data_IF_986272021784
#
_entry.id   IF_986272021784
#
_cell.length_a   1.000
_cell.length_b   1.000
_cell.length_c   1.000
_cell.angle_alpha   90.00
_cell.angle_beta   90.00
_cell.angle_gamma   90.00
#
_symmetry.space_group_name_H-M   'P 1'
#
loop_
_entity.id
_entity.type
_entity.pdbx_description
1 polymer ?
#
# COMPACT_ATOMS: atom_id res chain seq x y z
N UNK A 1 -5.05 9.45 -0.20
CA UNK A 1 -4.33 10.02 -1.98
C UNK A 1 -4.34 8.90 -2.58
N UNK A 2 -4.84 9.11 -4.25
CA UNK A 2 -4.94 8.06 -5.22
C UNK A 2 -3.96 9.11 -6.30
N UNK A 3 -2.77 8.15 -6.90
CA UNK A 3 -2.08 9.47 -8.22
C UNK A 3 -2.20 8.29 -8.99
N UNK A 4 -2.55 7.98 -10.37
CA UNK A 4 -2.38 7.54 -11.40
C UNK A 4 -0.94 7.32 -12.08
N UNK A 5 0.22 6.15 -12.13
CA UNK A 5 1.10 6.23 -12.53
C UNK A 5 1.20 5.15 -13.41
N UNK A 6 0.64 5.10 -14.71
CA UNK A 6 0.60 4.48 -16.00
C UNK A 6 -0.52 3.08 -15.61
N UNK A 7 0.72 2.10 -15.50
CA UNK A 7 -0.21 1.00 -15.31
C UNK A 7 -0.44 0.42 -13.71
N UNK A 8 0.02 1.44 -12.39
CA UNK A 8 -0.43 1.19 -11.47
C UNK A 8 -0.88 2.55 -10.49
N UNK A 9 -1.58 2.11 -10.11
CA UNK A 9 -2.36 2.99 -9.44
C UNK A 9 -1.76 3.33 -7.74
N UNK A 10 -1.43 4.44 -6.71
CA UNK A 10 -0.15 4.62 -5.88
C UNK A 10 -1.42 4.82 -4.82
N UNK A 11 -1.74 4.73 -3.73
CA UNK A 11 -2.12 4.78 -2.61
C UNK A 11 -1.90 5.07 -1.37
N UNK A 12 -2.01 6.11 -0.77
CA UNK A 12 -1.47 6.36 0.46
C UNK A 12 -2.40 6.28 1.47
N UNK A 13 -2.24 5.22 2.59
CA UNK A 13 -2.67 5.07 3.61
C UNK A 13 -2.41 5.91 4.89
N UNK A 14 -2.76 5.37 5.90
CA UNK A 14 -2.98 6.38 7.14
C UNK A 14 -3.55 4.98 7.90
N UNK A 15 -1.85 4.16 8.50
CA UNK A 15 -1.38 3.21 9.27
C UNK A 15 -0.98 3.62 10.76
N UNK A 16 -1.13 3.16 11.84
CA UNK A 16 -0.73 3.33 13.22
C UNK A 16 -0.34 4.58 13.55
N UNK A 17 -1.17 5.37 12.90
CA UNK A 17 -1.02 6.87 12.81
C UNK A 17 0.17 8.01 12.03
N UNK A 18 0.78 6.75 10.86
CA UNK A 18 1.52 7.30 9.85
C UNK A 18 0.80 7.66 8.67
N UNK A 19 0.61 8.66 8.18
CA UNK A 19 0.60 9.29 6.52
C UNK A 19 1.18 8.72 5.21
N UNK A 20 2.41 8.49 5.53
CA UNK A 20 3.69 8.16 4.82
C UNK A 20 3.80 6.62 4.39
N UNK A 21 2.75 6.01 4.61
CA UNK A 21 2.92 4.91 4.30
C UNK A 21 2.00 4.54 2.70
N UNK A 22 2.63 4.02 1.77
CA UNK A 22 2.40 4.33 0.38
C UNK A 22 2.42 2.93 -0.04
N UNK A 23 1.45 2.47 -1.20
CA UNK A 23 1.10 1.14 -1.67
C UNK A 23 0.77 1.39 -2.96
N UNK A 24 1.97 0.37 -4.58
CA UNK A 24 1.70 0.39 -5.57
C UNK A 24 0.61 -0.79 -5.73
N UNK A 25 -0.17 -0.36 -6.58
CA UNK A 25 -1.44 -1.69 -7.64
C UNK A 25 -1.06 -1.51 -8.80
N UNK A 26 -1.13 -2.76 -9.20
CA UNK A 26 -1.22 -2.71 -10.64
C UNK A 26 -2.84 -2.75 -11.59
N UNK A 27 -2.88 -1.79 -12.23
CA UNK A 27 -4.25 -1.45 -12.45
C UNK A 27 -5.50 -2.84 -13.18
N UNK A 28 -4.28 -4.14 -13.75
CA UNK A 28 -4.70 -5.37 -13.74
C UNK A 28 -5.39 -6.00 -12.71
N UNK A 29 -4.84 -5.82 -11.34
CA UNK A 29 -4.93 -6.47 -10.70
C UNK A 29 -6.42 -6.34 -10.24
N UNK A 30 -7.53 -7.48 -9.90
CA UNK A 30 -9.40 -7.28 -9.73
C UNK A 30 -9.69 -6.76 -7.70
N UNK A 31 -8.14 -6.21 -7.54
CA UNK A 31 -7.94 -5.36 -6.26
C UNK A 31 -8.05 -4.03 -6.75
N UNK A 32 -8.58 -3.52 -7.94
CA UNK A 32 -7.85 -2.04 -8.07
C UNK A 32 -9.51 -1.09 -7.62
N UNK A 33 -10.53 -1.34 -6.64
CA UNK A 33 -11.45 -0.55 -6.88
C UNK A 33 -11.45 -0.16 -5.25
N UNK A 34 -10.17 0.01 -4.84
CA UNK A 34 -9.00 1.48 -3.61
C UNK A 34 -9.89 2.47 -3.76
N UNK A 35 -10.75 3.65 -2.94
CA UNK A 35 -11.48 4.28 -3.09
C UNK A 35 -11.11 5.18 -1.64
N UNK A 36 -10.46 6.55 -2.19
CA UNK A 36 -10.38 7.46 -0.86
C UNK A 36 -11.37 7.52 0.42
N UNK A 37 -11.02 7.30 1.68
CA UNK A 37 -11.44 6.67 2.87
C UNK A 37 -12.14 5.17 3.20
N UNK A 38 -11.87 4.26 2.33
CA UNK A 38 -11.93 3.10 2.43
C UNK A 38 -10.92 2.38 3.36
N UNK A 39 -11.64 1.65 4.12
CA UNK A 39 -10.93 0.61 5.09
C UNK A 39 -10.62 -0.01 4.77
N UNK A 40 -9.22 -0.44 4.72
CA UNK A 40 -8.49 -2.14 4.13
C UNK A 40 -7.60 -2.58 4.53
N UNK A 41 -7.75 -3.77 4.81
CA UNK A 41 -7.00 -4.50 5.23
C UNK A 41 -5.58 -5.29 4.10
N UNK A 42 -4.47 -5.23 5.05
CA UNK A 42 -3.26 -5.24 4.55
C UNK A 42 -2.27 -6.20 5.16
N UNK A 43 -2.23 -7.15 4.59
CA UNK A 43 -0.71 -8.39 5.01
C UNK A 43 0.29 -7.93 3.98
N UNK A 44 1.16 -9.30 4.28
CA UNK A 44 2.34 -9.50 3.73
C UNK A 44 2.47 -10.80 3.38
N UNK A 45 3.08 -11.41 1.93
CA UNK A 45 3.86 -12.34 2.10
C UNK A 45 4.83 -13.02 3.01
N UNK A 46 5.08 -14.09 3.62
CA UNK A 46 5.82 -14.31 4.69
C UNK A 46 7.67 -14.54 3.63
N UNK A 47 7.45 -14.62 2.64
CA UNK A 47 8.46 -14.42 1.89
C UNK A 47 9.04 -12.78 1.26
N UNK A 48 7.93 -11.60 1.59
CA UNK A 48 8.38 -10.57 0.91
C UNK A 48 8.64 -9.30 2.40
N UNK A 49 8.91 -10.16 3.46
CA UNK A 49 9.00 -9.40 4.74
C UNK A 49 10.14 -9.81 5.10
N UNK A 50 11.18 -8.29 5.02
CA UNK A 50 12.51 -8.49 5.54
C UNK A 50 11.86 -7.62 6.73
N UNK A 51 13.31 -7.76 7.45
CA UNK A 51 13.61 -7.38 8.64
C UNK A 51 14.15 -6.25 8.68
N UNK A 52 14.74 -4.99 9.06
CA UNK A 52 15.67 -4.78 9.36
C UNK A 52 16.17 -4.36 11.17
N UNK A 53 17.38 -4.32 11.52
CA UNK A 53 17.88 -4.18 13.07
C UNK A 53 17.72 -2.88 13.25
N UNK A 54 16.93 -3.11 14.64
CA UNK A 54 16.10 -1.72 14.82
C UNK A 54 17.40 -0.51 15.48
N UNK A 55 18.71 -0.93 15.47
CA UNK A 55 19.43 -0.09 16.02
C UNK A 55 20.56 0.60 15.08
N UNK A 56 19.97 0.31 13.67
CA UNK A 56 20.69 1.11 12.68
C UNK A 56 19.84 2.84 12.80
#
# INVERSE_FOLDING_TARGET
ELIYLGDHIRTRACVCGNNEFVVKIANSSSHASLKTGAQIRVGWGVEDCRALDATD
#
